data_IF_272249981506
#
_entry.id   IF_272249981506
#
_cell.length_a   1.000
_cell.length_b   1.000
_cell.length_c   1.000
_cell.angle_alpha   90.00
_cell.angle_beta   90.00
_cell.angle_gamma   90.00
#
_symmetry.space_group_name_H-M   'P 1'
#
loop_
_entity.id
_entity.type
_entity.pdbx_description
1 polymer ?
#
# COMPACT_ATOMS: atom_id res chain seq x y z
N UNK A 1 17.10 36.27 -38.13
CA UNK A 1 16.06 37.20 -36.64
C UNK A 1 16.99 36.17 -36.04
N UNK A 2 17.45 36.11 -34.47
CA UNK A 2 17.76 35.16 -33.34
C UNK A 2 17.11 35.40 -32.69
N UNK A 3 15.80 34.58 -32.93
CA UNK A 3 14.93 33.38 -31.57
C UNK A 3 15.50 33.55 -30.24
N UNK A 4 15.71 34.12 -29.40
CA UNK A 4 16.10 34.32 -28.01
C UNK A 4 15.44 32.71 -27.35
N UNK A 5 16.03 31.69 -26.63
CA UNK A 5 15.65 30.70 -26.19
C UNK A 5 14.65 30.94 -25.13
N UNK A 6 13.34 30.95 -25.43
CA UNK A 6 12.26 31.27 -24.23
C UNK A 6 12.90 30.25 -23.22
N UNK A 7 12.86 30.51 -21.84
CA UNK A 7 13.31 29.98 -20.93
C UNK A 7 12.18 29.58 -19.98
N UNK A 8 12.00 28.31 -20.06
CA UNK A 8 10.67 27.05 -19.47
C UNK A 8 10.90 27.18 -18.06
N UNK A 9 10.00 27.36 -17.34
CA UNK A 9 10.45 27.48 -15.64
C UNK A 9 11.13 25.75 -15.20
N UNK A 10 10.68 24.84 -15.85
CA UNK A 10 11.41 23.54 -15.38
C UNK A 10 11.83 22.58 -16.80
N UNK A 11 12.80 21.99 -16.76
CA UNK A 11 13.04 21.23 -17.55
C UNK A 11 12.23 20.09 -17.87
N UNK A 12 11.67 19.05 -16.86
CA UNK A 12 10.74 18.46 -17.13
C UNK A 12 9.59 19.30 -18.10
N UNK A 13 8.86 20.34 -17.65
CA UNK A 13 7.81 20.88 -18.91
C UNK A 13 8.37 21.22 -20.09
N UNK A 14 10.00 21.44 -20.17
CA UNK A 14 10.46 22.00 -21.48
C UNK A 14 10.48 20.72 -22.68
N UNK A 15 10.90 19.43 -21.74
CA UNK A 15 10.87 18.18 -22.82
C UNK A 15 9.10 17.91 -22.97
N UNK A 16 8.14 17.95 -22.16
CA UNK A 16 6.89 17.77 -22.59
C UNK A 16 6.14 18.98 -23.75
N UNK A 17 6.32 20.30 -23.43
CA UNK A 17 6.41 20.99 -24.66
C UNK A 17 6.83 20.43 -25.71
N UNK A 18 8.31 20.22 -25.79
CA UNK A 18 8.99 19.80 -27.06
C UNK A 18 7.93 18.53 -27.96
N UNK A 19 8.04 17.90 -27.22
CA UNK A 19 6.74 16.39 -27.59
C UNK A 19 5.57 17.03 -28.32
N UNK A 20 4.82 17.51 -27.58
CA UNK A 20 3.58 17.73 -27.60
C UNK A 20 3.40 19.12 -28.79
N UNK A 21 4.71 20.06 -29.20
CA UNK A 21 5.19 20.52 -30.55
C UNK A 21 5.20 19.64 -31.67
N UNK A 22 6.08 18.72 -31.41
CA UNK A 22 6.17 17.82 -32.99
C UNK A 22 5.08 16.78 -32.73
N UNK A 23 4.12 16.66 -31.93
CA UNK A 23 2.50 15.69 -32.57
C UNK A 23 2.18 16.63 -33.03
N UNK A 24 1.82 18.20 -32.51
CA UNK A 24 1.17 19.43 -33.31
C UNK A 24 1.21 19.56 -34.64
N UNK A 25 2.74 19.43 -34.99
CA UNK A 25 2.91 19.37 -36.28
C UNK A 25 3.37 20.97 -36.32
N UNK A 26 4.60 21.44 -35.29
CA UNK A 26 4.64 22.59 -34.89
C UNK A 26 6.43 22.73 -35.08
N UNK A 27 6.48 23.98 -36.05
CA UNK A 27 7.95 23.62 -36.42
C UNK A 27 9.30 23.97 -35.15
N UNK A 28 8.40 24.71 -33.96
CA UNK A 28 9.02 25.14 -33.33
C UNK A 28 8.28 25.41 -31.63
N UNK A 29 8.86 25.22 -30.79
CA UNK A 29 8.33 25.82 -29.20
C UNK A 29 7.77 27.37 -29.27
N UNK A 30 8.70 28.24 -30.33
CA UNK A 30 8.74 29.73 -30.52
C UNK A 30 6.74 29.78 -31.24
N UNK A 31 6.97 29.09 -32.01
CA UNK A 31 5.46 28.97 -32.89
C UNK A 31 4.40 28.62 -32.02
N UNK A 32 4.23 27.39 -31.15
CA UNK A 32 3.39 27.38 -30.20
C UNK A 32 3.08 28.65 -28.72
N UNK A 33 3.91 28.90 -28.72
CA UNK A 33 3.75 30.35 -28.09
C UNK A 33 3.11 31.72 -28.32
N UNK A 34 3.99 31.55 -29.27
CA UNK A 34 2.64 32.69 -30.90
C UNK A 34 1.65 32.68 -30.73
N UNK A 35 1.01 31.03 -31.12
CA UNK A 35 -0.39 30.45 -31.09
C UNK A 35 -0.79 30.73 -29.77
N UNK A 36 -0.67 30.93 -29.13
CA UNK A 36 -1.45 30.88 -27.48
C UNK A 36 -1.60 32.27 -26.58
N UNK A 37 -0.48 33.22 -26.88
CA UNK A 37 0.19 33.77 -25.93
C UNK A 37 0.06 35.38 -27.42
N UNK A 38 -1.05 36.59 -26.95
CA UNK A 38 -0.14 37.39 -28.11
C UNK A 38 0.10 38.32 -27.80
N UNK A 39 0.93 38.58 -26.56
CA UNK A 39 2.12 38.49 -26.55
C UNK A 39 3.09 37.79 -25.81
N UNK A 40 3.95 37.18 -26.72
CA UNK A 40 5.08 36.53 -26.50
C UNK A 40 5.67 36.84 -25.22
N UNK A 41 5.35 36.02 -24.06
CA UNK A 41 6.38 36.01 -22.39
C UNK A 41 7.68 35.75 -23.03
N UNK A 42 8.79 36.59 -23.09
CA UNK A 42 10.27 36.26 -22.65
C UNK A 42 10.39 35.13 -21.46
N UNK A 43 9.95 34.95 -20.91
CA UNK A 43 9.84 34.00 -19.79
C UNK A 43 8.77 33.11 -19.37
N UNK A 44 8.63 31.70 -19.46
CA UNK A 44 7.20 31.08 -19.65
C UNK A 44 7.32 30.45 -18.47
N UNK A 45 6.70 31.43 -17.51
CA UNK A 45 6.18 31.17 -15.70
C UNK A 45 5.47 29.86 -15.27
N UNK A 46 5.15 28.89 -14.45
CA UNK A 46 4.83 27.61 -14.52
C UNK A 46 3.54 27.65 -15.11
N UNK A 47 2.96 28.83 -14.69
CA UNK A 47 1.22 29.27 -14.91
C UNK A 47 0.97 29.25 -17.02
N UNK A 48 1.95 29.85 -17.24
CA UNK A 48 2.10 30.03 -18.78
C UNK A 48 2.47 28.91 -19.35
N UNK A 49 3.33 28.44 -18.73
CA UNK A 49 3.43 26.81 -19.20
C UNK A 49 2.83 25.96 -19.39
N UNK A 50 1.79 25.98 -18.05
CA UNK A 50 0.86 24.69 -18.14
C UNK A 50 -0.42 25.33 -19.39
N UNK A 51 -0.76 26.59 -19.55
CA UNK A 51 -1.38 27.17 -19.99
C UNK A 51 -0.82 26.58 -21.60
N UNK A 52 0.24 26.89 -22.18
CA UNK A 52 0.83 25.94 -23.42
C UNK A 52 0.12 24.67 -23.68
N UNK A 53 0.49 24.24 -22.70
CA UNK A 53 0.70 22.59 -23.01
C UNK A 53 -0.91 22.23 -22.67
N UNK A 54 -2.03 23.15 -22.36
CA UNK A 54 -3.28 22.78 -21.84
C UNK A 54 -4.36 22.84 -23.59
N UNK A 55 -3.64 23.92 -24.22
CA UNK A 55 -3.59 24.15 -25.74
C UNK A 55 -2.95 23.82 -26.84
N UNK A 56 -1.83 23.23 -26.59
CA UNK A 56 -1.38 22.05 -26.91
C UNK A 56 -2.10 20.65 -27.36
N UNK A 57 -2.19 20.00 -26.60
CA UNK A 57 -3.20 18.96 -25.89
C UNK A 57 -4.33 19.14 -26.54
N UNK A 58 -5.13 20.52 -26.59
CA UNK A 58 -6.69 20.41 -27.70
C UNK A 58 -6.09 20.33 -28.70
N UNK A 59 -5.10 20.61 -29.45
CA UNK A 59 -5.11 20.81 -30.47
C UNK A 59 -4.09 19.46 -31.26
N UNK A 60 -3.53 18.47 -30.59
CA UNK A 60 -2.96 17.81 -31.24
C UNK A 60 -4.23 16.34 -31.09
N UNK A 61 -5.41 16.57 -30.09
CA UNK A 61 -6.02 15.78 -30.53
C UNK A 61 -5.24 15.06 -29.45
N UNK A 62 -4.93 15.42 -27.89
CA UNK A 62 -4.82 14.27 -27.01
C UNK A 62 -5.62 13.68 -26.75
N UNK A 63 -5.36 12.44 -26.46
CA UNK A 63 -6.63 11.46 -25.52
C UNK A 63 -6.74 11.86 -24.80
N UNK A 64 -8.27 11.59 -24.54
CA UNK A 64 -8.99 12.07 -23.14
C UNK A 64 -8.27 11.81 -22.52
N UNK A 65 -7.43 12.54 -21.37
CA UNK A 65 -6.88 12.04 -20.21
C UNK A 65 -7.63 11.47 -19.37
N UNK A 66 -7.61 10.29 -19.13
CA UNK A 66 -9.11 9.26 -18.95
C UNK A 66 -8.55 9.49 -17.36
N UNK A 67 -8.93 10.07 -16.82
CA UNK A 67 -8.56 10.24 -15.31
C UNK A 67 -8.97 8.70 -13.97
N UNK A 68 -9.54 7.78 -14.98
CA UNK A 68 -9.98 6.30 -14.85
C UNK A 68 -8.46 5.71 -14.89
N UNK A 69 -7.71 6.08 -15.32
CA UNK A 69 -5.97 5.54 -15.09
C UNK A 69 -6.02 5.00 -13.99
N UNK A 70 -6.23 3.85 -12.83
CA UNK A 70 -6.01 4.62 -11.42
C UNK A 70 -4.35 4.01 -11.18
N UNK A 71 -3.63 5.10 -10.54
CA UNK A 71 -2.77 5.34 -10.38
C UNK A 71 -1.59 3.83 -10.27
N UNK A 72 -1.22 3.13 -10.93
CA UNK A 72 -0.44 1.98 -10.47
C UNK A 72 0.51 1.73 -9.49
N UNK A 73 0.70 2.82 -9.12
CA UNK A 73 1.34 3.34 -7.85
C UNK A 73 0.56 3.38 -6.59
N UNK A 74 0.15 2.27 -5.87
CA UNK A 74 -0.84 2.40 -4.95
C UNK A 74 0.42 2.80 -3.54
N UNK A 75 -0.21 4.14 -3.38
CA UNK A 75 0.72 4.87 -2.51
C UNK A 75 0.69 3.90 -1.11
N UNK A 76 1.91 4.71 -0.24
CA UNK A 76 2.21 4.04 0.75
C UNK A 76 0.70 4.58 1.96
N UNK A 77 0.23 5.38 1.79
CA UNK A 77 -0.88 5.86 2.58
C UNK A 77 -2.12 4.39 2.34
N UNK A 78 -2.32 3.97 0.69
CA UNK A 78 -3.24 3.16 0.46
C UNK A 78 -2.66 2.03 1.16
N UNK A 79 -1.28 1.15 1.15
CA UNK A 79 -0.52 0.15 1.14
C UNK A 79 -1.37 0.23 2.90
N UNK A 80 -1.19 1.15 3.68
CA UNK A 80 -1.17 1.48 5.05
C UNK A 80 -2.61 0.63 5.62
N UNK A 81 -3.38 1.58 4.71
CA UNK A 81 -5.09 1.54 4.40
C UNK A 81 -5.52 -0.26 4.59
N UNK A 82 -4.98 -0.16 3.09
CA UNK A 82 -4.76 -2.39 2.76
C UNK A 82 -4.55 -3.61 3.87
N UNK A 83 -3.10 -2.99 4.49
CA UNK A 83 -2.66 -3.32 5.90
C UNK A 83 -3.93 -2.97 6.90
N UNK A 84 -4.34 -2.52 7.46
CA UNK A 84 -5.50 -2.01 8.50
C UNK A 84 -6.52 -2.87 7.99
N UNK A 85 -6.65 -3.63 7.11
CA UNK A 85 -8.08 -4.95 6.80
C UNK A 85 -9.21 -3.50 6.47
N UNK A 86 -9.24 -2.24 6.25
CA UNK A 86 -10.51 -1.38 5.53
C UNK A 86 -10.69 -1.73 4.29
N UNK A 87 -9.82 -2.28 3.37
CA UNK A 87 -9.88 -2.70 2.06
C UNK A 87 -9.57 -4.53 1.29
N UNK A 88 -10.85 -5.04 0.83
CA UNK A 88 -10.41 -6.43 0.32
C UNK A 88 -9.18 -6.35 -0.62
N UNK A 89 -8.15 -7.77 -0.21
CA UNK A 89 -7.17 -7.64 -0.78
C UNK A 89 -7.44 -8.65 -2.31
N UNK A 90 -8.68 -8.64 -3.20
CA UNK A 90 -9.22 -8.88 -4.18
C UNK A 90 -9.00 -8.10 -5.55
N UNK A 91 -9.11 -6.57 -4.57
CA UNK A 91 -9.10 -5.36 -5.89
C UNK A 91 -7.66 -4.93 -5.78
N UNK A 92 -6.69 -5.54 -4.81
CA UNK A 92 -4.95 -5.57 -5.58
C UNK A 92 -4.47 -6.29 -6.85
N UNK A 93 -4.38 -5.72 -7.56
CA UNK A 93 -4.00 -6.34 -8.93
C UNK A 93 -2.68 -6.80 -9.35
N UNK A 94 -2.10 -6.28 -8.02
CA UNK A 94 -0.39 -6.58 -8.07
C UNK A 94 0.24 -7.73 -7.48
N UNK A 95 1.08 -8.70 -7.60
CA UNK A 95 1.35 -9.67 -6.74
C UNK A 95 2.30 -9.61 -5.87
N UNK A 96 3.15 -8.35 -6.12
CA UNK A 96 3.95 -8.10 -5.58
C UNK A 96 3.72 -7.35 -4.41
N UNK A 97 2.51 -6.40 -4.41
CA UNK A 97 1.81 -5.25 -3.28
C UNK A 97 0.55 -6.42 -2.54
N UNK A 98 0.24 -7.51 -3.42
CA UNK A 98 -0.28 -8.81 -2.32
C UNK A 98 0.63 -9.08 -1.21
N UNK A 99 1.40 -9.45 -1.63
CA UNK A 99 2.38 -10.33 -1.17
C UNK A 99 3.38 -9.07 0.64
N UNK A 100 3.31 -8.08 -0.12
CA UNK A 100 3.70 -6.66 0.84
C UNK A 100 2.54 -6.60 1.63
N UNK A 101 0.86 -6.36 1.33
CA UNK A 101 0.20 -6.04 2.09
C UNK A 101 -0.19 -7.28 2.93
N UNK A 102 -0.02 -8.91 2.66
CA UNK A 102 0.21 -9.93 3.57
C UNK A 102 1.14 -10.19 4.56
N UNK A 103 2.12 -9.29 4.13
CA UNK A 103 3.37 -9.60 5.37
C UNK A 103 3.31 -8.30 6.35
N UNK A 104 2.29 -6.96 5.67
CA UNK A 104 2.47 -6.34 6.69
C UNK A 104 1.15 -6.27 7.47
N UNK A 105 0.27 -7.17 7.58
CA UNK A 105 -0.98 -7.85 8.15
C UNK A 105 -0.39 -8.94 9.43
N UNK A 106 0.82 -9.68 8.83
CA UNK A 106 0.94 -9.94 9.70
C UNK A 106 2.16 -9.42 10.92
N UNK A 107 2.78 -8.38 10.28
CA UNK A 107 3.56 -7.55 11.74
C UNK A 107 2.46 -6.75 12.03
N UNK A 108 1.31 -6.33 11.68
CA UNK A 108 -0.08 -5.83 12.55
C UNK A 108 0.12 -6.31 13.60
N UNK A 109 -0.50 -7.64 12.79
CA UNK A 109 -0.87 -8.92 14.55
C UNK A 109 -0.16 -8.73 15.28
N UNK A 110 1.57 -8.82 15.11
CA UNK A 110 2.67 -9.13 15.78
C UNK A 110 2.22 -7.75 16.82
N UNK A 111 2.15 -6.62 16.12
CA UNK A 111 1.86 -5.04 16.78
C UNK A 111 0.97 -5.75 18.06
N UNK A 112 -0.50 -5.73 17.75
CA UNK A 112 -1.67 -6.05 18.04
C UNK A 112 -1.15 -7.21 19.04
N UNK A 113 -0.33 -8.50 19.61
CA UNK A 113 0.03 -9.47 20.54
C UNK A 113 0.95 -8.61 21.37
N UNK A 114 1.88 -7.74 20.58
CA UNK A 114 2.77 -7.12 21.70
C UNK A 114 1.69 -5.55 22.64
N UNK A 115 1.10 -5.46 21.73
CA UNK A 115 -0.06 -4.43 22.34
C UNK A 115 -1.51 -4.83 23.12
N UNK A 116 -1.56 -5.86 22.93
CA UNK A 116 -2.58 -6.42 23.76
C UNK A 116 -2.40 -6.79 25.12
N UNK A 117 -3.67 -5.91 25.76
CA UNK A 117 -3.34 -6.24 27.34
C UNK A 117 -3.69 -7.60 28.31
N UNK A 118 -3.24 -7.33 29.53
CA UNK A 118 -3.63 -8.77 30.72
C UNK A 118 -3.56 -10.22 29.58
N UNK A 119 -1.89 -10.05 30.29
CA UNK A 119 -1.69 -11.85 29.76
C UNK A 119 -2.03 -13.01 30.65
N UNK A 120 -3.45 -13.93 30.09
CA UNK A 120 -4.32 -14.25 30.81
C UNK A 120 -3.87 -15.62 31.75
N UNK A 121 -2.65 -15.90 31.15
CA UNK A 121 -1.79 -17.18 32.08
C UNK A 121 -0.73 -16.40 33.21
N UNK A 122 -0.68 -14.86 33.01
CA UNK A 122 0.10 -14.30 33.97
C UNK A 122 1.60 -15.15 34.37
N UNK A 123 2.17 -15.24 32.78
CA UNK A 123 3.22 -16.02 32.63
C UNK A 123 3.44 -17.66 33.41
N UNK A 124 2.26 -17.87 34.04
CA UNK A 124 2.24 -19.31 34.11
C UNK A 124 2.24 -20.11 32.77
N UNK A 125 2.12 -21.63 33.14
CA UNK A 125 1.49 -22.64 31.91
C UNK A 125 0.37 -21.98 31.53
N UNK A 126 -0.04 -22.25 29.92
CA UNK A 126 -1.05 -21.94 29.40
C UNK A 126 -1.87 -23.32 29.46
N UNK A 127 -3.29 -22.94 30.42
CA UNK A 127 -4.08 -23.90 30.42
C UNK A 127 -4.84 -24.50 29.28
N UNK A 128 -5.67 -25.37 29.18
CA UNK A 128 -6.23 -25.84 27.43
C UNK A 128 -7.50 -25.27 27.57
N UNK A 129 -8.33 -25.29 28.90
CA UNK A 129 -9.67 -24.44 29.06
C UNK A 129 -9.53 -23.08 28.29
N UNK A 130 -8.73 -22.63 28.90
CA UNK A 130 -8.33 -20.83 28.02
C UNK A 130 -8.40 -20.93 26.66
N UNK A 131 -7.72 -22.01 26.05
CA UNK A 131 -7.51 -21.77 24.72
C UNK A 131 -8.62 -22.57 23.86
N UNK A 132 -9.04 -23.22 24.51
CA UNK A 132 -10.42 -23.91 24.23
C UNK A 132 -11.74 -23.28 24.07
N UNK A 133 -11.83 -21.89 25.13
CA UNK A 133 -12.50 -20.98 25.41
C UNK A 133 -12.14 -19.88 24.09
N UNK A 134 -10.71 -19.29 24.14
CA UNK A 134 -10.85 -18.74 23.01
C UNK A 134 -10.60 -19.16 21.49
N UNK A 135 -10.64 -20.15 21.11
CA UNK A 135 -10.63 -20.87 19.86
C UNK A 135 -12.38 -21.13 19.89
N UNK A 136 -13.05 -20.97 20.88
CA UNK A 136 -14.43 -21.50 20.40
C UNK A 136 -14.67 -22.75 20.57
N UNK A 137 -13.93 -24.01 21.15
CA UNK A 137 -14.10 -25.08 20.76
C UNK A 137 -12.66 -26.00 20.69
N UNK A 138 -13.14 -27.21 20.88
CA UNK A 138 -12.06 -28.18 20.22
C UNK A 138 -11.56 -28.58 18.93
N UNK A 139 -12.41 -28.13 18.37
CA UNK A 139 -12.26 -28.35 16.69
C UNK A 139 -11.96 -27.26 16.04
N UNK A 140 -12.20 -25.47 16.36
CA UNK A 140 -11.33 -24.66 16.32
C UNK A 140 -9.55 -24.84 16.07
N UNK A 141 -9.59 -25.29 17.64
CA UNK A 141 -8.27 -25.11 18.53
C UNK A 141 -7.34 -26.36 17.51
N UNK A 142 -7.93 -27.15 17.49
CA UNK A 142 -7.29 -28.53 16.24
C UNK A 142 -6.93 -27.79 15.48
N UNK A 143 -8.15 -27.16 14.52
CA UNK A 143 -7.49 -26.60 13.14
C UNK A 143 -6.52 -25.65 13.29
N UNK A 144 -6.69 -24.94 14.63
CA UNK A 144 -5.41 -23.67 14.53
C UNK A 144 -3.93 -24.31 14.87
N UNK A 145 -3.93 -25.54 15.22
CA UNK A 145 -2.50 -25.97 15.95
C UNK A 145 -2.20 -27.14 14.59
N UNK A 146 -3.09 -27.14 13.76
CA UNK A 146 -2.94 -28.22 12.21
C UNK A 146 -2.69 -30.16 13.79
N UNK A 147 -3.35 -30.58 14.14
CA UNK A 147 -3.36 -31.64 14.95
C UNK A 147 -5.12 -31.90 14.86
N UNK A 148 -5.25 -33.03 14.89
CA UNK A 148 -6.57 -33.55 15.47
C UNK A 148 -6.84 -33.23 16.88
N UNK A 149 -8.17 -33.38 16.94
CA UNK A 149 -9.41 -33.24 18.29
C UNK A 149 -8.76 -34.39 19.59
N UNK A 150 -8.93 -34.91 19.08
CA UNK A 150 -7.37 -36.03 19.69
C UNK A 150 -6.37 -35.86 20.48
N UNK A 151 -5.56 -35.58 19.12
CA UNK A 151 -4.43 -35.30 19.67
C UNK A 151 -4.09 -33.74 20.43
N UNK A 152 -5.03 -32.66 20.52
CA UNK A 152 -5.23 -32.04 21.28
C UNK A 152 -5.76 -31.96 22.57
N UNK A 153 -6.60 -32.81 22.65
CA UNK A 153 -7.24 -33.29 23.97
C UNK A 153 -6.00 -34.37 24.99
N UNK A 154 -5.05 -34.85 24.51
CA UNK A 154 -3.86 -35.74 24.72
C UNK A 154 -3.19 -34.68 25.71
N UNK A 155 -3.11 -33.57 25.24
CA UNK A 155 -1.95 -32.68 25.74
C UNK A 155 -2.66 -32.11 27.42
N UNK A 156 -3.82 -32.76 27.93
CA UNK A 156 -3.84 -32.53 29.36
C UNK A 156 -4.64 -31.28 29.56
N UNK A 157 -4.51 -31.06 30.82
CA UNK A 157 -4.95 -29.52 31.37
C UNK A 157 -4.13 -28.79 30.82
N UNK A 158 -2.86 -28.73 29.77
CA UNK A 158 -2.19 -27.25 30.40
C UNK A 158 -1.42 -28.04 28.71
N UNK A 159 -0.86 -26.61 28.17
CA UNK A 159 -0.24 -26.97 26.36
C UNK A 159 1.23 -27.73 27.15
N UNK A 160 1.40 -28.17 26.33
CA UNK A 160 2.94 -28.62 26.06
C UNK A 160 3.47 -27.64 26.22
N UNK A 161 4.62 -27.18 26.64
CA UNK A 161 5.45 -25.86 27.26
C UNK A 161 6.18 -25.55 25.23
N UNK A 162 6.08 -27.07 24.50
CA UNK A 162 7.54 -26.78 23.17
C UNK A 162 5.86 -26.04 21.94
N UNK A 163 4.73 -25.97 22.61
CA UNK A 163 3.88 -25.16 21.99
C UNK A 163 3.49 -24.24 22.14
N UNK A 164 4.10 -23.45 23.28
CA UNK A 164 3.38 -22.19 24.07
C UNK A 164 3.53 -20.94 23.36
N UNK A 165 4.64 -20.97 22.60
CA UNK A 165 5.27 -19.51 21.78
C UNK A 165 4.46 -20.06 20.66
N UNK A 166 3.72 -20.80 19.55
CA UNK A 166 2.94 -21.00 19.17
C UNK A 166 1.36 -20.98 19.15
N UNK A 167 1.14 -21.35 20.28
CA UNK A 167 -0.39 -20.54 21.14
C UNK A 167 0.05 -18.95 21.33
N UNK A 168 0.91 -18.04 21.91
CA UNK A 168 1.20 -17.05 21.64
C UNK A 168 1.33 -16.68 20.43
N UNK A 169 1.51 -16.75 19.47
CA UNK A 169 0.98 -15.98 18.20
C UNK A 169 -0.24 -16.50 17.73
N UNK A 170 -0.72 -17.60 17.97
CA UNK A 170 -2.33 -17.84 17.53
C UNK A 170 -3.29 -17.21 18.17
N UNK A 171 -2.83 -17.03 19.34
CA UNK A 171 -4.19 -16.16 20.16
C UNK A 171 -3.95 -14.88 20.27
N UNK A 172 -2.86 -14.39 19.37
CA UNK A 172 -3.04 -12.94 18.84
C UNK A 172 -2.11 -12.06 20.99
N UNK A 173 -1.56 -12.87 21.09
CA UNK A 173 -0.64 -12.33 22.68
C UNK A 173 -2.53 -12.45 23.53
N UNK A 174 -3.25 -13.24 23.68
CA UNK A 174 -4.21 -13.48 24.86
C UNK A 174 -3.39 -14.27 25.72
N UNK A 175 -2.25 -15.43 25.63
CA UNK A 175 -1.46 -16.08 25.96
C UNK A 175 -0.57 -15.65 25.83
N UNK A 176 0.74 -15.97 27.19
CA UNK A 176 2.41 -15.73 27.20
C UNK A 176 2.88 -16.99 26.87
N UNK A 177 3.98 -17.42 26.56
CA UNK A 177 4.60 -18.41 26.76
C UNK A 177 5.39 -18.33 28.19
N UNK A 178 5.11 -19.28 28.85
CA UNK A 178 6.35 -18.75 30.03
C UNK A 178 7.69 -18.61 29.62
N UNK A 179 8.20 -18.04 30.57
CA UNK A 179 9.37 -17.48 30.58
C UNK A 179 10.16 -18.39 31.23
N UNK A 180 11.24 -19.40 30.71
CA UNK A 180 11.54 -20.51 31.56
C UNK A 180 12.32 -19.56 32.71
N UNK A 181 12.59 -20.40 33.75
CA UNK A 181 13.38 -19.72 35.12
C UNK A 181 14.51 -20.76 34.84
#
# INVERSE_FOLDING_TARGET
MSTSPTQIATAGQHGYIEDLVKRAGLESTADAIALVFPETPAVLGRTEASRLIAALEKRVGSPTRDTSSPSTHTSAKQIRKLAMGTTPLDKIQSPDARWIVDRLRKFAAIENVLAAGKNQNAGGPIAMDLLVSYFQGWDRLAEAFDVTVPTAKAWGSHLPASRAYEAQIKTGGFVHAPIGH
#
